data_IF_502543912658
#
_entry.id   IF_502543912658
#
_cell.length_a   1.000
_cell.length_b   1.000
_cell.length_c   1.000
_cell.angle_alpha   90.00
_cell.angle_beta   90.00
_cell.angle_gamma   90.00
#
_symmetry.space_group_name_H-M   'P 1'
#
loop_
_entity.id
_entity.type
_entity.pdbx_description
1 polymer ?
#
# COMPACT_ATOMS: atom_id res chain seq x y z
N UNK A 1 4.08 -6.98 -0.08
CA UNK A 1 4.76 -5.65 0.76
C UNK A 1 3.05 -5.12 1.06
N UNK A 2 3.17 -4.83 2.55
CA UNK A 2 1.62 -4.59 2.99
C UNK A 2 1.92 -2.86 3.75
N UNK A 3 1.13 -2.91 3.57
CA UNK A 3 0.45 -0.96 4.58
C UNK A 3 -0.68 -1.01 5.08
N UNK A 4 -0.82 -0.28 6.84
CA UNK A 4 -1.97 0.20 6.81
C UNK A 4 -2.76 1.24 6.36
N UNK A 5 -4.03 1.30 5.83
CA UNK A 5 -5.16 2.27 5.55
C UNK A 5 -6.09 1.93 6.31
N UNK A 6 -6.65 3.36 6.30
CA UNK A 6 -8.10 4.32 6.86
C UNK A 6 -9.40 4.12 5.84
N UNK A 7 -10.22 3.40 5.57
CA UNK A 7 -11.60 3.44 4.72
C UNK A 7 -12.63 4.49 5.07
N UNK A 8 -12.68 5.44 4.59
CA UNK A 8 -14.14 6.20 5.00
C UNK A 8 -15.25 5.69 3.96
N UNK A 9 -16.79 5.75 4.96
CA UNK A 9 -17.68 5.45 3.99
C UNK A 9 -18.30 7.04 3.89
N UNK A 10 -18.65 7.28 2.34
CA UNK A 10 -19.21 8.43 1.86
C UNK A 10 -20.78 8.13 2.27
N UNK A 11 -21.19 9.17 2.58
CA UNK A 11 -22.70 10.04 3.04
C UNK A 11 -23.92 9.45 2.30
N UNK A 12 -23.18 9.84 0.77
CA UNK A 12 -24.19 9.53 -0.62
C UNK A 12 -24.19 7.95 -0.86
N UNK A 13 -23.16 7.39 -0.52
CA UNK A 13 -23.30 5.98 -1.07
C UNK A 13 -22.45 5.06 0.00
N UNK A 14 -23.09 4.66 1.34
CA UNK A 14 -22.53 4.29 2.34
C UNK A 14 -22.02 2.55 2.11
N UNK A 15 -22.65 1.85 0.58
CA UNK A 15 -22.08 0.90 0.39
C UNK A 15 -20.94 0.77 -0.43
N UNK A 16 -20.33 1.85 -0.88
CA UNK A 16 -18.99 1.65 -1.28
C UNK A 16 -17.91 2.36 -0.71
N UNK A 17 -17.21 1.85 0.34
CA UNK A 17 -16.22 2.38 1.20
C UNK A 17 -14.74 2.74 0.11
N UNK A 18 -14.51 3.96 0.53
CA UNK A 18 -13.44 4.40 -0.11
C UNK A 18 -12.06 4.64 0.52
N UNK A 19 -11.01 5.03 0.10
CA UNK A 19 -9.98 5.57 0.88
C UNK A 19 -10.02 7.06 0.43
N UNK A 20 -9.21 7.66 1.65
CA UNK A 20 -8.51 8.94 1.47
C UNK A 20 -7.71 9.19 0.76
N UNK A 21 -7.94 10.64 -0.32
CA UNK A 21 -7.16 10.84 -1.41
C UNK A 21 -5.42 10.55 -0.48
N UNK A 22 -5.24 11.21 0.40
CA UNK A 22 -4.39 11.02 1.09
C UNK A 22 -2.93 9.41 0.76
N UNK A 23 -4.51 7.97 1.23
CA UNK A 23 -4.09 7.27 1.37
C UNK A 23 -3.54 6.56 -0.37
N UNK A 24 -4.97 7.01 -1.21
CA UNK A 24 -4.94 7.04 -2.64
C UNK A 24 -3.16 7.04 -3.15
N UNK A 25 -2.52 8.46 -2.53
CA UNK A 25 -1.87 9.30 -2.99
C UNK A 25 -0.13 8.16 -2.62
N UNK A 26 -0.51 8.14 -1.31
CA UNK A 26 0.33 7.16 -0.56
C UNK A 26 0.59 5.47 -1.50
N UNK A 27 -0.58 5.19 -1.85
CA UNK A 27 -0.24 3.94 -2.48
C UNK A 27 0.31 3.80 -4.20
N UNK A 28 -0.17 5.12 -4.58
CA UNK A 28 0.60 5.28 -6.04
C UNK A 28 2.04 5.37 -5.65
N UNK A 29 2.56 5.99 -5.03
CA UNK A 29 4.45 6.61 -4.10
C UNK A 29 4.81 4.78 -4.21
N UNK A 30 4.24 4.10 -3.35
CA UNK A 30 4.66 3.25 -2.92
C UNK A 30 4.59 1.87 -4.06
N UNK A 31 3.43 2.21 -5.10
CA UNK A 31 3.89 1.43 -6.48
C UNK A 31 4.81 1.98 -7.12
N UNK A 32 5.37 3.06 -7.35
CA UNK A 32 6.15 3.58 -8.43
C UNK A 32 7.33 3.09 -7.47
N UNK A 33 7.82 3.07 -6.45
CA UNK A 33 8.85 3.07 -5.58
C UNK A 33 9.22 1.04 -5.60
N UNK A 34 8.33 0.57 -5.64
CA UNK A 34 8.52 -0.98 -6.01
C UNK A 34 8.87 -1.13 -7.17
N UNK A 35 8.08 -0.52 -8.22
CA UNK A 35 8.20 -0.80 -9.39
C UNK A 35 10.36 -0.39 -9.67
N UNK A 36 10.76 0.90 -8.98
CA UNK A 36 11.54 1.04 -8.88
C UNK A 36 13.21 0.13 -8.22
N UNK A 37 12.04 -0.97 -7.26
CA UNK A 37 13.16 -1.74 -6.31
C UNK A 37 13.67 -0.96 -5.07
N UNK A 38 12.96 0.36 -5.23
CA UNK A 38 13.86 1.19 -3.81
C UNK A 38 13.13 0.47 -2.44
N UNK A 39 13.77 -0.36 -1.73
CA UNK A 39 13.79 -1.24 -0.79
C UNK A 39 13.62 -0.16 0.33
N UNK A 40 14.50 0.51 0.24
CA UNK A 40 14.59 1.60 1.84
C UNK A 40 13.51 2.49 1.98
N UNK A 41 13.04 3.24 0.63
CA UNK A 41 11.55 3.77 0.93
C UNK A 41 10.43 3.01 1.41
N UNK A 42 9.90 2.11 1.01
CA UNK A 42 9.46 1.23 1.18
C UNK A 42 8.87 0.77 2.43
N UNK A 43 10.58 -0.03 2.88
CA UNK A 43 10.69 -0.14 4.74
C UNK A 43 9.93 1.01 5.65
N UNK A 44 10.00 2.26 4.95
CA UNK A 44 10.08 3.27 5.98
C UNK A 44 8.31 3.49 6.00
N UNK A 45 7.72 2.67 5.25
CA UNK A 45 6.30 3.50 5.00
C UNK A 45 5.53 1.96 4.99
N UNK A 46 6.04 0.55 5.04
CA UNK A 46 5.40 -0.62 5.17
C UNK A 46 6.57 -1.84 5.76
N UNK A 47 5.30 -3.02 5.73
CA UNK A 47 6.16 -4.01 5.97
C UNK A 47 6.25 -4.36 4.55
N UNK A 48 7.47 -4.87 4.19
CA UNK A 48 8.06 -5.32 2.37
C UNK A 48 8.23 -7.15 2.85
N UNK A 49 7.70 -7.74 1.90
CA UNK A 49 7.88 -9.21 2.03
C UNK A 49 8.71 -10.15 0.99
N UNK A 50 9.66 -10.99 1.29
CA UNK A 50 10.49 -11.66 0.51
C UNK A 50 10.08 -13.17 0.17
N UNK A 51 9.64 -13.20 -0.74
CA UNK A 51 9.67 -14.28 -1.44
C UNK A 51 10.84 -15.45 -1.34
N UNK A 52 10.70 -16.13 -0.59
CA UNK A 52 11.98 -17.09 0.29
C UNK A 52 11.52 -18.38 -0.54
N UNK A 53 12.14 -18.93 -1.79
CA UNK A 53 11.86 -20.05 -2.11
C UNK A 53 13.15 -21.12 -1.63
N UNK A 54 12.16 -21.56 -1.05
CA UNK A 54 13.25 -23.29 -0.22
C UNK A 54 13.40 -24.39 -1.45
N UNK A 55 15.00 -24.05 -2.33
CA UNK A 55 15.26 -25.00 -2.59
C UNK A 55 15.34 -26.33 -1.93
N UNK A 56 14.79 -27.67 -1.94
CA UNK A 56 15.10 -29.00 -1.40
C UNK A 56 15.99 -29.80 -2.06
#
# INVERSE_FOLDING_TARGET
MAVEVEMVIPPDDPSEPCYEAETVQLLREVAEHAEQGDRNWIQEHGTVYELVTSTR
#
